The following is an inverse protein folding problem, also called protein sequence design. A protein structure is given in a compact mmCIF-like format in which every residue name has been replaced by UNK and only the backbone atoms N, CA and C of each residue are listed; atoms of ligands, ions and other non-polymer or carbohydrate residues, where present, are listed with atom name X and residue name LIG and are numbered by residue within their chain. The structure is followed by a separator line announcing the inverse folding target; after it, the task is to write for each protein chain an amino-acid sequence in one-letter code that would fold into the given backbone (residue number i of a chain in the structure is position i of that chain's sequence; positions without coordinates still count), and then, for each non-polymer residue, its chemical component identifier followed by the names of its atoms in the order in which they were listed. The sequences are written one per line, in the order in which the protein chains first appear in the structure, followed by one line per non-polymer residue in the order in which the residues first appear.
data_IF_860084308964
#
_entry.id   IF_860084308964
#
_cell.length_a   1.000
_cell.length_b   1.000
_cell.length_c   1.000
_cell.angle_alpha   90.00
_cell.angle_beta   90.00
_cell.angle_gamma   90.00
#
_symmetry.space_group_name_H-M   'P 1'
#
loop_
_entity.id
_entity.type
_entity.pdbx_description
1 polymer ?
#
# COMPACT_ATOMS: atom_id res chain seq x y z
N UNK A 1 -1.84 42.65 45.43
CA UNK A 1 -2.60 42.17 44.02
C UNK A 1 -1.32 41.80 43.25
N UNK A 2 -1.41 40.74 42.68
CA UNK A 2 -0.26 39.92 42.19
C UNK A 2 -0.97 38.40 41.42
N UNK A 3 -1.06 39.28 40.25
CA UNK A 3 -0.35 37.51 39.04
C UNK A 3 -1.58 38.00 38.15
N UNK A 4 -0.60 38.87 37.09
CA UNK A 4 -1.35 37.84 36.01
C UNK A 4 -0.31 37.48 34.86
N UNK A 5 0.36 36.36 35.47
CA UNK A 5 1.76 35.86 34.25
C UNK A 5 0.99 34.70 33.67
N UNK A 6 -0.15 34.10 34.43
CA UNK A 6 -0.09 32.88 33.94
C UNK A 6 -0.82 32.63 32.68
N UNK A 7 -1.41 33.79 32.04
CA UNK A 7 -1.97 34.26 30.37
C UNK A 7 -1.31 33.45 29.36
N UNK A 8 0.34 34.11 30.12
CA UNK A 8 1.38 34.42 28.94
C UNK A 8 1.80 32.90 28.65
N UNK A 9 1.51 31.61 29.55
CA UNK A 9 2.78 30.58 29.21
C UNK A 9 1.01 29.42 28.12
N UNK A 10 0.61 29.64 28.12
CA UNK A 10 -0.91 28.86 27.42
C UNK A 10 -0.92 29.60 25.85
N UNK A 11 -1.23 30.85 26.05
CA UNK A 11 -1.59 31.58 25.06
C UNK A 11 0.18 31.12 24.09
N UNK A 12 1.13 31.14 24.45
CA UNK A 12 2.81 30.96 23.99
C UNK A 12 2.56 29.40 23.16
N UNK A 13 1.94 28.61 24.17
CA UNK A 13 2.29 27.18 24.23
C UNK A 13 1.18 26.74 22.58
N UNK A 14 -0.23 27.45 22.41
CA UNK A 14 -1.25 27.28 21.60
C UNK A 14 -0.31 28.47 20.17
N UNK A 15 0.43 29.49 20.43
CA UNK A 15 1.08 30.06 19.39
C UNK A 15 2.12 29.26 18.42
N UNK A 16 2.71 28.48 19.67
CA UNK A 16 4.16 27.58 19.39
C UNK A 16 3.22 26.68 18.34
N UNK A 17 2.12 25.78 18.67
CA UNK A 17 1.58 24.76 18.48
C UNK A 17 1.27 25.15 16.94
N UNK A 18 0.50 26.16 16.98
CA UNK A 18 0.00 26.89 15.46
C UNK A 18 1.52 27.54 14.41
N UNK A 19 2.63 27.52 15.02
CA UNK A 19 3.65 28.17 14.52
C UNK A 19 4.19 26.88 13.74
N UNK A 20 4.63 25.92 14.80
CA UNK A 20 5.04 24.70 13.89
C UNK A 20 4.22 23.83 13.00
N UNK A 21 2.90 24.16 13.01
CA UNK A 21 1.42 23.44 12.22
C UNK A 21 2.12 24.32 10.45
N UNK A 22 1.75 25.89 10.57
CA UNK A 22 2.16 26.54 9.58
C UNK A 22 3.60 26.36 8.83
N UNK A 23 4.78 25.56 10.26
CA UNK A 23 6.37 25.76 9.66
C UNK A 23 5.82 24.04 8.76
N UNK A 24 4.95 23.19 9.45
CA UNK A 24 5.28 21.86 8.58
C UNK A 24 4.69 22.05 7.73
N UNK A 25 2.90 22.92 7.94
CA UNK A 25 2.17 23.06 5.94
C UNK A 25 3.06 23.61 5.04
N UNK A 26 4.06 24.45 5.61
CA UNK A 26 4.70 25.17 4.47
C UNK A 26 6.16 24.17 3.82
N UNK A 27 6.49 23.16 4.82
CA UNK A 27 7.94 22.50 4.56
C UNK A 27 7.41 21.35 3.67
N UNK A 28 6.22 20.90 4.05
CA UNK A 28 5.21 19.54 3.43
C UNK A 28 5.45 19.71 2.15
N UNK A 29 6.25 19.27 1.32
CA UNK A 29 5.79 19.06 -0.20
C UNK A 29 4.72 18.31 -0.34
N UNK A 30 4.58 17.32 0.50
CA UNK A 30 3.15 16.31 0.71
C UNK A 30 2.28 16.71 1.24
N UNK A 31 0.39 16.00 1.12
CA UNK A 31 -0.60 16.17 1.90
C UNK A 31 -0.12 16.29 3.51
N UNK A 32 -0.78 17.62 4.01
CA UNK A 32 -0.48 17.07 5.75
C UNK A 32 -1.19 16.43 6.06
N UNK A 33 -0.60 15.70 6.99
CA UNK A 33 -1.23 14.10 7.38
C UNK A 33 -2.21 14.62 8.16
N UNK A 34 -3.78 14.69 8.13
CA UNK A 34 -4.67 14.93 9.16
C UNK A 34 -4.68 14.55 10.82
N UNK A 35 -3.72 13.22 11.11
CA UNK A 35 -3.67 12.83 12.36
C UNK A 35 -2.26 13.56 12.96
N UNK A 36 -1.62 14.29 12.15
CA UNK A 36 -0.78 15.62 12.84
C UNK A 36 -1.98 16.73 13.12
N UNK A 37 -2.73 17.08 12.57
CA UNK A 37 -3.41 17.91 12.88
C UNK A 37 -4.58 17.73 13.68
N UNK A 38 -4.83 16.84 13.82
CA UNK A 38 -5.64 16.08 14.97
C UNK A 38 -5.42 15.96 16.32
N UNK A 39 -3.65 15.71 16.56
CA UNK A 39 -2.81 15.62 17.81
C UNK A 39 -2.47 17.27 18.00
N UNK A 40 -2.39 17.90 17.21
CA UNK A 40 -1.95 19.17 17.75
C UNK A 40 -3.49 19.74 18.16
N UNK A 41 -4.39 19.74 17.61
CA UNK A 41 -5.95 20.34 18.07
C UNK A 41 -5.67 19.10 19.62
N UNK A 42 -6.21 18.16 19.80
CA UNK A 42 -6.12 17.68 21.15
C UNK A 42 -5.14 18.00 21.84
N UNK A 43 -3.92 18.34 21.57
CA UNK A 43 -3.02 18.77 22.55
C UNK A 43 -3.38 20.04 23.16
N UNK A 44 -3.29 20.79 21.82
CA UNK A 44 -3.85 22.31 22.55
C UNK A 44 -5.67 22.40 23.17
N UNK A 45 -6.43 21.30 23.22
CA UNK A 45 -7.50 21.45 23.91
C UNK A 45 -7.53 20.63 25.41
N UNK A 46 -6.29 19.80 25.61
CA UNK A 46 -5.79 19.32 26.78
C UNK A 46 -5.04 20.52 27.47
N UNK A 47 -4.09 21.54 27.07
CA UNK A 47 -3.76 22.54 27.29
C UNK A 47 -4.69 23.33 28.26
N UNK A 48 -5.77 24.06 27.58
CA UNK A 48 -6.32 24.76 27.57
C UNK A 48 -7.41 24.13 28.95
N UNK A 49 -8.21 22.86 28.61
CA UNK A 49 -8.48 22.14 29.90
C UNK A 49 -8.02 22.38 30.88
N UNK A 50 -6.45 21.94 31.07
CA UNK A 50 -5.71 22.21 32.29
C UNK A 50 -5.79 24.02 32.31
N UNK A 51 -5.33 24.49 31.82
CA UNK A 51 -5.64 25.94 32.33
C UNK A 51 -6.53 26.22 33.07
N UNK A 52 -7.90 26.09 32.58
CA UNK A 52 -9.28 26.37 32.90
C UNK A 52 -9.55 25.15 34.42
N UNK A 53 -8.82 24.37 34.37
CA UNK A 53 -8.90 24.05 35.65
C UNK A 53 -8.35 24.26 36.96
N UNK A 54 -7.15 25.05 36.80
CA UNK A 54 -5.95 25.53 37.29
C UNK A 54 -4.94 24.48 38.20
N UNK A 55 -5.28 22.80 37.59
CA UNK A 55 -4.84 22.04 38.16
C UNK A 55 -3.28 21.82 38.01
N UNK A 56 -2.32 22.24 38.56
CA UNK A 56 -1.23 22.25 38.30
C UNK A 56 -0.31 20.90 37.66
N UNK A 57 0.27 20.49 36.79
CA UNK A 57 0.72 19.29 35.80
C UNK A 57 1.44 18.45 36.85
N UNK A 58 2.09 18.95 38.05
CA UNK A 58 3.04 18.09 38.71
C UNK A 58 2.03 17.66 39.87
N UNK A 59 0.95 17.88 40.36
CA UNK A 59 0.10 17.11 41.19
C UNK A 59 -1.12 16.47 40.64
N UNK A 60 -1.29 16.44 39.45
CA UNK A 60 -1.80 15.49 38.91
C UNK A 60 -1.59 13.70 39.36
N UNK A 61 -2.59 12.70 39.80
CA UNK A 61 -2.70 11.81 40.03
C UNK A 61 -2.39 11.08 38.47
N UNK A 62 -1.79 9.82 39.06
CA UNK A 62 -0.71 9.16 37.69
C UNK A 62 -2.08 8.69 36.89
N UNK A 63 -3.20 8.28 37.51
CA UNK A 63 -4.56 8.10 36.29
C UNK A 63 -4.83 9.27 35.24
N UNK A 64 -4.49 10.58 35.46
CA UNK A 64 -4.64 11.65 34.98
C UNK A 64 -4.03 11.49 33.70
N UNK A 65 -2.65 11.36 34.35
CA UNK A 65 -1.47 11.36 33.80
C UNK A 65 -1.61 10.01 32.25
N UNK A 66 -2.29 8.96 32.79
CA UNK A 66 -1.99 7.73 31.76
C UNK A 66 -3.46 8.34 30.69
N UNK A 67 -4.83 8.80 31.22
CA UNK A 67 -5.48 9.05 30.35
C UNK A 67 -5.18 9.93 29.61
N UNK A 68 -4.89 11.33 29.70
CA UNK A 68 -3.88 12.21 29.22
C UNK A 68 -3.33 11.41 27.57
N UNK A 69 -2.70 10.10 27.87
CA UNK A 69 -1.71 9.66 27.24
C UNK A 69 -2.55 9.32 26.12
N UNK A 70 -3.55 7.92 26.56
CA UNK A 70 -4.13 7.36 25.96
C UNK A 70 -5.16 8.46 24.86
N UNK A 71 -5.81 9.84 25.48
CA UNK A 71 -6.47 10.18 24.83
C UNK A 71 -5.67 11.49 23.70
N UNK A 72 -4.44 11.80 23.99
CA UNK A 72 -3.30 12.08 22.91
C UNK A 72 -3.09 11.09 21.51
N UNK A 73 -2.81 9.79 22.25
CA UNK A 73 -2.94 8.59 21.20
C UNK A 73 -3.99 8.44 20.67
N UNK A 74 -4.64 8.64 20.81
CA UNK A 74 -5.89 8.09 20.48
C UNK A 74 -6.47 8.49 18.97
N UNK A 75 -6.32 9.73 18.82
CA UNK A 75 -6.35 9.78 17.13
C UNK A 75 -5.67 8.87 15.88
N UNK A 76 -4.36 9.21 16.51
CA UNK A 76 -3.07 7.86 15.87
C UNK A 76 -3.49 6.62 15.91
N UNK A 77 -4.25 6.24 16.86
CA UNK A 77 -4.72 4.60 16.94
C UNK A 77 -5.66 4.82 15.73
N UNK A 78 -6.76 5.56 16.17
CA UNK A 78 -7.81 5.21 15.21
C UNK A 78 -7.63 5.75 13.50
N UNK A 79 -6.79 6.20 13.26
CA UNK A 79 -6.38 6.73 12.15
C UNK A 79 -5.39 5.05 11.30
N UNK A 80 -4.36 4.90 12.21
CA UNK A 80 -3.72 3.70 11.40
C UNK A 80 -4.76 2.30 11.51
N UNK A 81 -5.30 2.15 12.82
CA UNK A 81 -6.25 1.15 12.77
C UNK A 81 -7.06 1.38 11.70
N UNK A 82 -8.02 2.38 11.45
CA UNK A 82 -9.13 2.72 10.54
C UNK A 82 -8.13 2.90 8.94
N UNK A 83 -7.32 2.97 8.54
CA UNK A 83 -6.18 2.80 7.87
C UNK A 83 -6.17 1.19 7.30
N UNK A 84 -5.57 0.70 8.63
CA UNK A 84 -5.37 -1.12 8.36
C UNK A 84 -6.86 -1.91 8.05
N UNK A 85 -7.81 -1.46 8.83
CA UNK A 85 -9.16 -1.80 8.39
C UNK A 85 -9.77 -1.42 7.09
N UNK A 86 -9.63 -0.31 6.77
CA UNK A 86 -10.28 -0.08 5.40
C UNK A 86 -9.47 -0.43 4.41
N UNK A 87 -7.92 -0.68 4.46
CA UNK A 87 -7.18 -1.62 3.36
C UNK A 87 -7.91 -3.31 3.18
N UNK A 88 -8.78 -3.81 4.48
CA UNK A 88 -9.45 -4.99 4.08
C UNK A 88 -10.26 -4.90 3.22
N UNK A 89 -11.45 -3.58 2.59
CA UNK A 89 -12.17 -3.68 2.16
C UNK A 89 -11.80 -2.96 0.32
N UNK A 90 -10.76 -2.49 0.53
CA UNK A 90 -10.16 -1.71 -0.49
C UNK A 90 -9.46 -2.32 -1.69
N UNK A 91 -8.34 -3.59 -0.70
CA UNK A 91 -8.04 -4.29 -1.80
C UNK A 91 -8.96 -5.88 -1.66
N UNK A 92 -8.97 -6.85 -2.58
CA UNK A 92 -9.85 -7.77 -3.05
C UNK A 92 -8.88 -8.76 -2.50
N UNK A 93 -7.98 -9.16 -0.69
CA UNK A 93 -7.24 -9.88 -0.29
C UNK A 93 -7.93 -11.23 0.09
N UNK A 94 -7.94 -12.18 -0.07
CA UNK A 94 -8.69 -13.41 0.74
C UNK A 94 -7.74 -13.01 1.85
N UNK A 95 -8.82 -12.77 3.23
CA UNK A 95 -8.62 -12.54 4.84
C UNK A 95 -8.35 -13.96 5.33
N UNK A 96 -8.37 -15.21 4.70
CA UNK A 96 -7.96 -16.48 5.55
C UNK A 96 -6.10 -16.65 5.76
N UNK A 97 -5.32 -15.32 5.31
CA UNK A 97 -4.10 -15.22 5.88
C UNK A 97 -3.52 -14.03 6.83
N UNK A 98 -3.33 -14.15 7.82
CA UNK A 98 -3.06 -13.19 8.41
C UNK A 98 -1.67 -12.42 8.51
N UNK A 99 -0.78 -12.64 7.36
CA UNK A 99 0.57 -12.63 6.93
C UNK A 99 -0.27 -11.58 5.72
N UNK A 100 -0.91 -12.12 4.80
CA UNK A 100 -1.37 -10.79 3.91
C UNK A 100 -1.76 -10.08 4.37
N UNK A 101 -2.72 -9.83 5.23
CA UNK A 101 -3.25 -8.73 6.12
C UNK A 101 -2.63 -7.44 6.33
N UNK A 102 -1.14 -8.04 7.21
CA UNK A 102 -0.35 -7.24 7.25
C UNK A 102 0.79 -6.44 6.54
N UNK A 103 0.56 -7.83 4.85
CA UNK A 103 1.16 -6.86 4.09
C UNK A 103 0.39 -5.88 3.04
N UNK A 104 -0.73 -5.77 3.14
CA UNK A 104 -2.19 -5.28 2.50
C UNK A 104 -2.15 -3.90 2.81
N UNK A 105 -1.59 -3.92 4.65
CA UNK A 105 -1.55 -2.82 5.50
C UNK A 105 -0.59 -1.69 4.93
N UNK A 106 0.91 -2.54 4.57
CA UNK A 106 1.70 -2.24 4.73
C UNK A 106 2.02 -1.36 3.21
N UNK A 107 1.50 -1.82 1.67
CA UNK A 107 1.16 -1.94 0.77
C UNK A 107 0.27 -0.06 0.88
N UNK A 108 -0.62 -0.36 1.42
CA UNK A 108 -1.86 0.96 1.87
C UNK A 108 -1.07 2.30 2.57
N UNK A 109 0.25 2.19 3.42
CA UNK A 109 0.69 2.97 4.27
C UNK A 109 1.13 3.56 3.70
N UNK A 110 2.31 2.70 3.04
CA UNK A 110 3.65 3.31 1.49
C UNK A 110 2.90 3.55 1.13
N UNK A 111 1.80 3.53 0.45
CA UNK A 111 1.50 4.29 -0.67
C UNK A 111 0.79 5.54 -0.62
N UNK A 112 0.24 5.74 1.13
CA UNK A 112 -0.27 6.99 1.53
C UNK A 112 0.81 7.97 2.30
N UNK A 113 2.54 7.51 2.09
CA UNK A 113 3.37 7.79 3.02
C UNK A 113 4.07 8.23 0.86
N UNK A 114 3.78 7.82 0.41
CA UNK A 114 4.34 8.19 -1.12
C UNK A 114 5.49 7.55 -1.00
N UNK A 115 6.19 6.31 -0.66
CA UNK A 115 7.38 5.53 -0.57
C UNK A 115 7.05 3.79 -1.10
N UNK A 116 5.95 3.88 -1.80
CA UNK A 116 5.44 3.03 -2.26
C UNK A 116 6.48 2.40 -4.00
N UNK A 117 6.81 1.02 -4.01
CA UNK A 117 6.59 0.73 -5.23
C UNK A 117 6.06 0.89 -6.49
N UNK A 118 5.99 0.51 -7.97
CA UNK A 118 5.42 0.77 -8.97
C UNK A 118 4.06 -0.16 -8.64
N UNK A 119 2.97 0.64 -8.79
CA UNK A 119 1.21 -0.32 -8.72
C UNK A 119 1.06 -0.10 -10.54
N UNK A 120 1.05 -1.77 -11.07
CA UNK A 120 0.58 -2.05 -12.38
C UNK A 120 -0.42 -2.74 -12.42
N UNK A 121 -1.38 -2.32 -13.40
CA UNK A 121 -2.29 -2.87 -13.56
C UNK A 121 -2.01 -3.48 -15.05
N UNK A 122 -2.84 -4.97 -15.43
CA UNK A 122 -3.40 -4.96 -16.51
C UNK A 122 -4.29 -4.48 -17.48
N UNK A 123 -3.62 -4.11 -18.20
CA UNK A 123 -4.25 -3.29 -19.48
C UNK A 123 -4.60 -3.90 -20.40
N UNK A 124 -6.22 -4.40 -20.70
CA UNK A 124 -6.78 -5.32 -21.93
C UNK A 124 -6.53 -4.73 -22.92
N UNK A 125 -6.40 -3.25 -23.33
CA UNK A 125 -6.60 -2.71 -24.88
C UNK A 125 -5.25 -2.98 -25.36
N UNK A 126 -4.44 -2.82 -24.47
CA UNK A 126 -2.89 -2.89 -24.99
C UNK A 126 -2.19 -4.03 -24.71
N UNK A 127 -2.53 -5.30 -23.74
CA UNK A 127 -2.38 -6.37 -23.64
C UNK A 127 -0.94 -6.57 -22.79
N UNK A 128 -0.93 -5.33 -22.24
CA UNK A 128 -0.07 -5.22 -21.37
C UNK A 128 0.21 -4.70 -20.14
N UNK A 129 1.32 -4.90 -18.90
CA UNK A 129 0.82 -3.99 -17.47
C UNK A 129 1.30 -2.88 -17.85
N UNK A 130 0.55 -1.83 -17.50
CA UNK A 130 0.69 -0.40 -17.40
C UNK A 130 0.84 0.06 -16.28
N UNK A 131 1.88 0.94 -15.70
CA UNK A 131 2.06 1.66 -14.79
C UNK A 131 0.94 2.37 -13.94
N UNK A 132 0.17 2.45 -13.40
CA UNK A 132 -0.97 2.95 -12.55
C UNK A 132 -0.50 4.38 -11.78
N UNK A 133 0.23 3.96 -10.86
CA UNK A 133 1.06 4.99 -9.92
C UNK A 133 2.59 4.77 -10.20
N UNK A 134 3.62 5.63 -10.58
CA UNK A 134 4.93 5.91 -10.26
C UNK A 134 5.27 5.85 -9.24
N UNK A 135 5.78 4.56 -8.79
CA UNK A 135 6.93 4.05 -7.56
C UNK A 135 8.27 5.05 -7.36
N UNK A 136 8.33 5.53 -5.78
CA UNK A 136 9.45 5.44 -5.24
C UNK A 136 10.67 4.79 -5.02
N UNK A 137 11.14 4.22 -5.98
CA UNK A 137 12.69 2.83 -5.64
C UNK A 137 13.28 3.37 -4.53
N UNK A 138 13.21 3.20 -3.11
CA UNK A 138 13.80 3.68 -2.21
C UNK A 138 14.49 2.63 -1.06
N UNK A 139 15.28 2.77 -0.63
CA UNK A 139 15.60 1.19 0.63
C UNK A 139 14.60 1.11 1.77
N UNK A 140 13.53 2.53 1.90
CA UNK A 140 12.63 1.57 2.87
C UNK A 140 11.53 2.35 2.18
N UNK A 141 11.04 1.57 0.90
CA UNK A 141 10.01 1.51 0.25
C UNK A 141 9.35 0.60 0.55
N UNK A 142 8.08 0.33 0.76
CA UNK A 142 7.03 -0.49 0.67
C UNK A 142 6.88 -1.85 -0.98
N UNK A 143 5.89 -2.37 -0.21
CA UNK A 143 6.17 -3.59 -1.73
C UNK A 143 5.29 -2.87 -2.51
N UNK A 144 5.71 -3.52 -3.44
CA UNK A 144 4.69 -3.21 -4.92
C UNK A 144 3.16 -3.57 -4.99
N UNK A 145 2.61 -3.52 -5.88
CA UNK A 145 1.11 -3.85 -6.12
C UNK A 145 1.20 -4.09 -8.16
N UNK A 146 0.61 -5.13 -8.12
CA UNK A 146 0.55 -5.69 -9.52
C UNK A 146 -1.06 -6.34 -9.57
N UNK A 147 -2.16 -5.79 -10.25
CA UNK A 147 -3.34 -6.11 -10.59
C UNK A 147 -3.29 -6.79 -11.79
N UNK A 148 -3.53 -8.21 -12.12
CA UNK A 148 -4.04 -9.14 -12.78
C UNK A 148 -5.34 -9.59 -12.93
N UNK A 149 -5.54 -9.99 -13.69
CA UNK A 149 -7.02 -11.06 -14.29
C UNK A 149 -6.66 -12.36 -13.83
N UNK A 150 -7.68 -12.71 -13.46
CA UNK A 150 -7.37 -14.39 -13.40
C UNK A 150 -6.45 -15.47 -13.70
N UNK A 151 -6.93 -15.35 -15.38
CA UNK A 151 -5.98 -15.70 -16.60
C UNK A 151 -5.15 -15.42 -16.58
N UNK A 152 -4.06 -14.54 -16.22
CA UNK A 152 -2.63 -14.13 -16.39
C UNK A 152 -2.10 -14.50 -15.08
N UNK A 153 -0.75 -14.69 -15.75
CA UNK A 153 0.41 -15.03 -14.83
C UNK A 153 1.35 -13.41 -14.65
N UNK A 154 2.08 -13.21 -14.15
CA UNK A 154 3.34 -12.54 -14.26
C UNK A 154 5.11 -13.12 -13.72
N UNK A 155 5.71 -13.12 -14.60
CA UNK A 155 6.72 -13.65 -14.51
C UNK A 155 7.24 -12.50 -13.63
N UNK A 156 8.03 -12.42 -12.39
CA UNK A 156 8.71 -11.84 -11.57
C UNK A 156 10.22 -12.38 -11.66
N UNK A 157 11.15 -10.97 -11.71
CA UNK A 157 12.64 -11.36 -11.94
C UNK A 157 13.21 -10.34 -11.05
N UNK A 158 14.36 -10.57 -10.15
CA UNK A 158 15.09 -9.97 -8.92
C UNK A 158 16.45 -9.91 -9.42
N UNK A 159 16.87 -8.62 -10.17
CA UNK A 159 18.37 -8.47 -10.37
C UNK A 159 18.24 -9.64 -11.74
N UNK A 160 19.17 -10.21 -11.80
CA UNK A 160 19.33 -11.36 -12.97
C UNK A 160 18.96 -12.62 -13.03
N UNK A 161 18.40 -12.90 -11.36
CA UNK A 161 17.61 -14.31 -11.47
C UNK A 161 16.22 -14.57 -11.30
N UNK A 162 15.60 -15.06 -11.91
CA UNK A 162 14.05 -15.31 -12.21
C UNK A 162 13.49 -15.45 -10.68
N UNK A 163 12.52 -14.58 -9.93
CA UNK A 163 12.47 -14.98 -8.92
C UNK A 163 10.98 -16.17 -8.81
N UNK A 164 9.82 -15.62 -9.06
CA UNK A 164 8.69 -16.82 -9.23
C UNK A 164 7.91 -16.11 -10.29
N UNK A 165 6.84 -17.44 -10.76
CA UNK A 165 5.78 -16.72 -11.51
C UNK A 165 4.64 -16.90 -10.46
N UNK A 166 3.97 -15.84 -10.54
CA UNK A 166 2.48 -15.42 -9.96
C UNK A 166 1.37 -15.01 -11.07
N UNK A 167 0.20 -15.98 -10.41
CA UNK A 167 -0.95 -15.49 -11.29
C UNK A 167 -2.03 -15.12 -10.48
N UNK A 168 -3.43 -14.57 -11.03
CA UNK A 168 -4.58 -14.26 -10.10
C UNK A 168 -4.82 -12.85 -9.98
N UNK A 169 -5.40 -12.68 -8.95
CA UNK A 169 -6.23 -10.76 -9.45
C UNK A 169 -5.24 -10.05 -8.57
N UNK A 170 -4.61 -10.13 -7.35
CA UNK A 170 -3.69 -9.54 -6.27
C UNK A 170 -2.00 -9.79 -5.91
N UNK A 171 -0.95 -9.49 -6.78
CA UNK A 171 -0.05 -9.75 -6.49
C UNK A 171 0.74 -8.64 -6.02
N UNK A 172 1.80 -8.84 -4.94
CA UNK A 172 2.42 -7.83 -3.95
C UNK A 172 4.08 -8.17 -4.53
N UNK A 173 3.99 -7.64 -4.75
CA UNK A 173 5.87 -7.60 -5.51
C UNK A 173 6.91 -7.53 -4.24
N UNK A 174 7.89 -8.49 -4.03
CA UNK A 174 8.79 -8.26 -3.06
C UNK A 174 10.08 -6.94 -3.24
N UNK A 175 10.78 -6.77 -2.64
CA UNK A 175 11.72 -5.53 -2.62
C UNK A 175 12.76 -5.89 -3.99
N UNK A 176 12.81 -5.06 -4.77
CA UNK A 176 13.37 -5.05 -5.90
C UNK A 176 12.96 -6.56 -7.07
N UNK A 177 12.21 -6.41 -6.88
CA UNK A 177 11.03 -7.41 -7.97
C UNK A 177 10.63 -6.74 -8.90
N UNK A 178 11.10 -6.74 -10.08
CA UNK A 178 10.09 -5.94 -11.73
C UNK A 178 9.41 -7.73 -12.15
N UNK A 179 8.20 -7.20 -12.99
CA UNK A 179 7.73 -8.14 -14.39
C UNK A 179 8.45 -8.09 -15.36
N UNK A 180 9.08 -9.22 -15.68
CA UNK A 180 9.72 -9.75 -16.34
C UNK A 180 8.57 -9.67 -18.28
N UNK A 181 7.90 -10.61 -18.06
CA UNK A 181 6.96 -10.96 -19.12
C UNK A 181 5.69 -10.85 -17.97
N UNK A 182 4.70 -10.94 -19.02
CA UNK A 182 2.96 -11.31 -18.85
C UNK A 182 2.98 -12.59 -19.91
N UNK A 183 2.26 -13.82 -19.01
CA UNK A 183 1.88 -15.07 -19.56
C UNK A 183 0.14 -15.41 -19.54
N UNK A 184 -0.44 -15.48 -20.78
CA UNK A 184 -1.49 -16.10 -20.75
C UNK A 184 -1.63 -17.55 -20.59
N UNK A 185 -2.50 -17.62 -19.40
CA UNK A 185 -3.00 -19.35 -19.28
C UNK A 185 -4.30 -19.52 -19.83
N UNK A 186 -4.83 -18.85 -20.43
CA UNK A 186 -5.97 -19.57 -21.33
C UNK A 186 -5.60 -20.56 -22.13
N UNK A 187 -6.40 -21.74 -22.44
CA UNK A 187 -6.31 -22.50 -23.79
C UNK A 187 -6.19 -21.88 -24.84
N UNK A 188 -4.56 -22.27 -25.46
CA UNK A 188 -4.35 -21.53 -26.92
C UNK A 188 -4.78 -22.73 -28.03
N UNK A 189 -5.10 -22.62 -29.33
CA UNK A 189 -5.37 -22.96 -30.29
C UNK A 189 -4.18 -23.01 -31.34
N UNK A 190 -2.82 -24.17 -31.43
CA UNK A 190 -2.38 -23.76 -32.40
C UNK A 190 -2.23 -24.27 -33.77
N UNK A 191 -2.72 -23.68 -34.67
CA UNK A 191 -3.29 -23.93 -36.16
C UNK A 191 -2.03 -24.17 -36.80
N UNK A 192 -1.62 -25.37 -37.51
CA UNK A 192 -0.75 -25.80 -38.15
C UNK A 192 -1.01 -25.73 -39.51
N UNK A 193 -1.00 -25.21 -40.59
CA UNK A 193 -2.05 -25.59 -41.73
C UNK A 193 -1.08 -26.08 -42.78
N UNK A 194 0.52 -26.39 -42.55
CA UNK A 194 0.70 -27.19 -43.95
C UNK A 194 1.93 -28.13 -43.10
N UNK A 195 0.96 -29.03 -42.13
CA UNK A 195 1.56 -30.48 -41.35
C UNK A 195 1.89 -31.19 -42.83
N UNK A 196 3.52 -31.20 -43.43
CA UNK A 196 2.92 -32.38 -44.41
C UNK A 196 3.79 -33.98 -43.46
N UNK A 197 2.89 -34.71 -43.75
CA UNK A 197 3.14 -36.43 -43.09
C UNK A 197 3.35 -37.70 -44.72
N UNK A 198 3.81 -38.25 -44.60
CA UNK A 198 3.84 -39.53 -44.98
C UNK A 198 3.59 -40.25 -44.87
N UNK A 199 2.36 -40.98 -45.50
CA UNK A 199 1.47 -42.74 -44.94
C UNK A 199 2.76 -43.77 -45.18
N UNK A 200 2.58 -44.78 -44.40
CA UNK A 200 3.16 -45.67 -44.00
C UNK A 200 3.75 -46.45 -45.85
N UNK A 201 2.69 -46.11 -46.97
CA UNK A 201 2.48 -46.50 -48.24
C UNK A 201 3.13 -45.52 -48.96
N UNK A 202 3.93 -44.39 -48.30
CA UNK A 202 4.78 -43.54 -49.20
C UNK A 202 3.90 -42.13 -49.82
N UNK A 203 2.53 -42.28 -49.19
CA UNK A 203 2.11 -41.28 -49.99
C UNK A 203 2.20 -40.12 -48.98
N UNK A 204 2.63 -38.72 -49.59
CA UNK A 204 2.56 -37.30 -49.24
C UNK A 204 1.42 -36.59 -48.97
N UNK A 205 1.03 -36.17 -47.92
CA UNK A 205 -0.38 -35.86 -47.09
C UNK A 205 -0.34 -34.63 -46.84
N UNK A 206 -0.71 -33.05 -47.26
CA UNK A 206 -0.93 -32.28 -46.37
C UNK A 206 -1.99 -32.19 -45.53
N UNK A 207 -2.22 -31.76 -44.38
CA UNK A 207 -3.01 -31.64 -43.76
C UNK A 207 -3.27 -30.41 -42.15
N UNK A 208 -4.31 -29.80 -42.48
CA UNK A 208 -3.93 -28.89 -41.25
C UNK A 208 -4.44 -29.87 -39.74
N UNK A 209 -3.26 -29.50 -38.67
CA UNK A 209 -3.16 -29.85 -37.17
C UNK A 209 -4.12 -28.80 -36.34
N UNK A 210 -4.48 -29.12 -35.21
CA UNK A 210 -4.77 -27.97 -34.17
C UNK A 210 -4.46 -28.64 -33.04
N UNK A 211 -3.77 -28.01 -32.40
CA UNK A 211 -3.04 -28.41 -31.27
C UNK A 211 -3.69 -27.80 -30.11
N UNK A 212 -4.61 -28.51 -29.15
CA UNK A 212 -4.94 -26.89 -28.16
C UNK A 212 -3.80 -27.63 -26.96
N UNK A 213 -3.13 -26.52 -26.57
CA UNK A 213 -2.34 -26.12 -25.65
C UNK A 213 -2.71 -25.04 -24.51
N UNK A 214 -2.79 -25.71 -23.49
CA UNK A 214 -2.62 -24.93 -22.01
C UNK A 214 -1.37 -24.97 -21.39
N UNK A 215 -0.61 -23.51 -20.44
CA UNK A 215 0.52 -23.35 -20.06
C UNK A 215 0.05 -24.45 -18.43
N UNK A 216 0.47 -25.20 -17.60
CA UNK A 216 0.34 -25.99 -16.87
C UNK A 216 0.85 -25.08 -15.62
N UNK A 217 0.50 -24.24 -14.53
CA UNK A 217 0.49 -23.56 -13.57
C UNK A 217 1.62 -24.24 -12.93
N UNK A 218 1.82 -25.91 -13.21
CA UNK A 218 2.59 -26.75 -11.77
C UNK A 218 4.17 -27.12 -12.59
N UNK A 219 4.32 -26.69 -13.82
CA UNK A 219 5.21 -27.01 -14.95
C UNK A 219 5.34 -28.27 -15.23
#
# INVERSE_FOLDING_TARGET
MSIPSILNLTTLVILLNVAVLFVALRAAKRPVRWSLLLQLIAFDSAVLYLDMTGVSLREMPPSAWFWGLVFLAMPAIFYWGGLAVTSLFLLPVELNRWRLWLTTARTLTSFVNGNNYPYLAYDEEKDRLEERYKGKITHHGGQGLILLRPEHAVVLHKGPRLSRVVGGDVVFTDRLERPLDLVDLQTHILVILDANAVTRDGISIKMPVFAVCRPDPDG
#
